data_IF_231266443556
#
_entry.id   IF_231266443556
#
_cell.length_a   1.000
_cell.length_b   1.000
_cell.length_c   1.000
_cell.angle_alpha   90.00
_cell.angle_beta   90.00
_cell.angle_gamma   90.00
#
_symmetry.space_group_name_H-M   'P 1'
#
loop_
_entity.id
_entity.type
_entity.pdbx_description
1 polymer ?
#
# COMPACT_ATOMS: atom_id res chain seq x y z
N UNK A 1 -9.40 4.51 -18.23
CA UNK A 1 -8.65 5.15 -16.66
C UNK A 1 -9.72 4.56 -15.98
N UNK A 2 -10.91 4.87 -16.18
CA UNK A 2 -11.92 4.33 -15.18
C UNK A 2 -11.91 2.92 -14.69
N UNK A 3 -11.79 2.27 -14.99
CA UNK A 3 -11.90 0.87 -15.57
C UNK A 3 -10.36 0.30 -14.31
N UNK A 4 -9.01 1.22 -14.77
CA UNK A 4 -8.37 0.71 -13.75
C UNK A 4 -8.23 0.91 -12.57
N UNK A 5 -8.79 1.91 -12.09
CA UNK A 5 -9.57 2.17 -10.99
C UNK A 5 -10.32 1.55 -10.17
N UNK A 6 -11.45 1.10 -10.79
CA UNK A 6 -12.32 0.27 -10.45
C UNK A 6 -11.29 -1.43 -10.44
N UNK A 7 -10.49 -1.49 -10.86
CA UNK A 7 -10.03 -3.09 -11.28
C UNK A 7 -8.77 -3.09 -9.49
N UNK A 8 -8.16 -1.65 -8.63
CA UNK A 8 -7.66 -1.53 -8.03
C UNK A 8 -8.65 -1.75 -6.56
N UNK A 9 -9.27 -0.84 -7.16
CA UNK A 9 -10.83 -1.22 -6.12
C UNK A 9 -11.63 -2.72 -5.56
N UNK A 10 -11.37 -3.52 -6.65
CA UNK A 10 -12.17 -4.96 -6.83
C UNK A 10 -11.38 -5.59 -6.27
N UNK A 11 -10.42 -5.20 -6.50
CA UNK A 11 -8.88 -6.45 -5.77
C UNK A 11 -8.71 -5.85 -4.73
N UNK A 12 -8.49 -4.83 -4.24
CA UNK A 12 -8.24 -4.13 -2.72
C UNK A 12 -9.73 -4.56 -1.78
N UNK A 13 -11.06 -5.18 -2.07
CA UNK A 13 -12.33 -5.64 -1.60
C UNK A 13 -11.84 -7.13 -1.50
N UNK A 14 -11.49 -7.87 -2.21
CA UNK A 14 -11.81 -9.17 -2.50
C UNK A 14 -10.13 -9.39 -1.60
N UNK A 15 -9.19 -8.92 -1.65
CA UNK A 15 -8.07 -9.28 -0.57
C UNK A 15 -7.51 -9.20 0.75
N UNK A 16 -9.22 -8.10 1.24
CA UNK A 16 -9.58 -8.15 2.36
C UNK A 16 -10.01 -8.62 3.14
N UNK A 17 -11.31 -9.80 2.22
CA UNK A 17 -11.11 -11.14 2.72
C UNK A 17 -10.62 -11.97 3.02
N UNK A 18 -9.59 -12.64 2.32
CA UNK A 18 -8.61 -13.23 2.51
C UNK A 18 -7.51 -12.86 3.80
N UNK A 19 -6.89 -11.53 3.48
CA UNK A 19 -6.00 -11.19 5.37
C UNK A 19 -7.00 -10.97 6.00
N UNK A 20 -8.31 -10.90 6.54
CA UNK A 20 -8.51 -11.15 7.68
C UNK A 20 -8.44 -12.29 8.20
N UNK A 21 -8.08 -13.40 7.51
CA UNK A 21 -8.00 -14.61 8.20
C UNK A 21 -6.79 -14.84 8.28
N UNK A 22 -5.69 -14.55 7.69
CA UNK A 22 -4.58 -15.12 7.79
C UNK A 22 -3.38 -14.55 9.31
N UNK A 23 -4.38 -13.48 10.06
CA UNK A 23 -3.45 -13.13 11.28
C UNK A 23 -3.20 -14.67 12.05
N UNK A 24 -3.93 -15.61 12.76
CA UNK A 24 -4.32 -16.27 12.88
C UNK A 24 -3.25 -17.71 12.83
N UNK A 25 -3.42 -17.76 11.55
CA UNK A 25 -2.25 -18.62 10.77
C UNK A 25 -0.56 -18.23 10.14
N UNK A 26 -0.40 -16.81 9.94
CA UNK A 26 1.09 -16.53 10.02
C UNK A 26 1.97 -15.67 10.99
N UNK A 27 0.88 -15.81 11.57
CA UNK A 27 1.18 -14.34 12.51
C UNK A 27 1.46 -13.42 12.64
N UNK A 28 1.44 -12.04 13.14
CA UNK A 28 1.24 -11.01 12.95
C UNK A 28 2.74 -10.36 12.58
N UNK A 29 3.66 -10.52 13.27
CA UNK A 29 5.05 -10.56 12.09
C UNK A 29 5.26 -10.73 10.70
N UNK A 30 5.11 -12.01 10.44
CA UNK A 30 5.34 -12.32 9.60
C UNK A 30 3.96 -12.06 8.56
N UNK A 31 2.97 -12.06 8.38
CA UNK A 31 1.76 -10.93 8.21
C UNK A 31 2.23 -9.62 7.95
N UNK A 32 2.64 -8.67 8.68
CA UNK A 32 3.12 -7.56 8.44
C UNK A 32 4.08 -7.48 7.66
N UNK A 33 5.49 -8.43 7.54
CA UNK A 33 6.57 -8.14 7.01
C UNK A 33 5.87 -8.61 5.23
N UNK A 34 5.31 -9.79 5.16
CA UNK A 34 5.16 -10.38 4.15
C UNK A 34 3.98 -9.13 3.03
N UNK A 35 3.44 -8.47 3.84
CA UNK A 35 2.41 -7.40 3.37
C UNK A 35 3.14 -6.14 3.20
N UNK A 36 3.45 -5.66 3.72
CA UNK A 36 4.81 -4.52 3.27
C UNK A 36 5.28 -4.89 2.07
N UNK A 37 6.20 -5.83 1.86
CA UNK A 37 7.04 -6.26 1.34
C UNK A 37 6.55 -6.61 0.20
N UNK A 38 5.28 -7.25 -0.09
CA UNK A 38 4.48 -7.35 -1.38
C UNK A 38 4.02 -6.06 -1.93
N UNK A 39 3.67 -4.81 -1.09
CA UNK A 39 3.21 -3.69 -1.34
C UNK A 39 4.56 -3.17 -2.34
N UNK A 40 5.54 -3.83 -2.43
CA UNK A 40 6.83 -2.97 -3.31
C UNK A 40 6.93 -3.42 -4.56
N UNK A 41 5.87 -4.58 -4.89
CA UNK A 41 6.10 -4.57 -5.70
C UNK A 41 4.56 -4.15 -7.28
N UNK A 42 3.92 -3.68 -6.75
CA UNK A 42 3.30 -2.36 -7.70
C UNK A 42 4.05 -1.44 -7.75
N UNK A 43 4.37 -1.25 -6.80
CA UNK A 43 5.11 0.40 -6.63
C UNK A 43 5.94 0.19 -7.45
N UNK A 44 6.87 -0.84 -7.88
CA UNK A 44 8.07 -0.86 -8.96
C UNK A 44 7.34 -1.22 -10.37
N UNK A 45 6.15 -1.79 -10.32
CA UNK A 45 5.38 -1.85 -11.59
C UNK A 45 5.07 -0.85 -11.86
N UNK A 46 4.28 0.16 -11.52
CA UNK A 46 4.40 1.75 -11.75
C UNK A 46 5.18 2.55 -11.97
N UNK A 47 6.50 2.23 -11.95
CA UNK A 47 7.49 3.31 -12.18
C UNK A 47 7.84 2.78 -13.54
N UNK A 48 7.77 1.62 -13.86
CA UNK A 48 7.61 1.08 -14.86
C UNK A 48 7.05 1.45 -15.67
N UNK A 49 5.83 1.52 -16.10
CA UNK A 49 4.53 1.16 -16.63
C UNK A 49 4.78 3.14 -16.98
N UNK A 50 4.62 3.72 -16.53
CA UNK A 50 4.60 5.37 -16.27
C UNK A 50 6.67 6.02 -16.99
N UNK A 51 7.29 5.02 -17.03
CA UNK A 51 8.45 5.39 -17.75
C UNK A 51 8.35 4.75 -19.55
N UNK A 52 7.27 3.53 -19.79
CA UNK A 52 7.27 2.77 -20.72
C UNK A 52 5.73 3.08 -21.44
N UNK A 53 5.85 4.36 -22.16
CA UNK A 53 4.53 4.49 -22.62
C UNK A 53 3.40 3.61 -23.56
N UNK A 54 4.74 2.73 -24.21
CA UNK A 54 3.92 1.79 -25.13
C UNK A 54 3.44 0.31 -23.93
N UNK A 55 2.98 0.64 -22.84
CA UNK A 55 2.89 -0.81 -22.06
C UNK A 55 1.66 -1.57 -22.37
N UNK A 56 1.33 -1.90 -22.37
CA UNK A 56 -0.05 -3.02 -23.10
C UNK A 56 -0.99 -2.84 -22.21
N UNK A 57 -2.48 -2.28 -22.62
CA UNK A 57 -3.52 -2.20 -21.30
C UNK A 57 -4.01 -3.39 -20.37
N UNK A 58 -3.46 -4.93 -21.42
CA UNK A 58 -3.75 -5.80 -20.69
C UNK A 58 -3.08 -6.08 -18.99
N UNK A 59 -1.32 -5.37 -18.93
CA UNK A 59 -0.46 -5.58 -17.87
C UNK A 59 -0.73 -4.07 -17.21
N UNK A 60 -1.08 -3.11 -17.85
CA UNK A 60 -1.99 -2.42 -16.41
C UNK A 60 -3.10 -2.77 -15.70
N UNK A 61 -3.98 -2.95 -16.26
CA UNK A 61 -4.73 -4.39 -15.43
C UNK A 61 -4.06 -4.92 -14.40
N UNK A 62 -2.77 -6.01 -14.67
CA UNK A 62 -2.26 -6.94 -13.66
C UNK A 62 -1.63 -5.97 -12.63
N UNK A 63 -1.38 -4.63 -13.32
CA UNK A 63 -0.62 -3.99 -12.23
C UNK A 63 -1.56 -2.62 -10.91
N UNK A 64 -2.67 -2.66 -11.58
CA UNK A 64 -3.82 -2.33 -11.30
C UNK A 64 -4.68 -3.60 -10.00
N UNK A 65 -4.63 -4.52 -10.12
CA UNK A 65 -4.98 -5.52 -9.54
C UNK A 65 -3.67 -6.09 -8.36
N UNK A 66 -2.74 -5.70 -8.78
CA UNK A 66 -1.59 -5.90 -7.84
C UNK A 66 -1.77 -5.03 -6.61
N UNK A 67 -2.06 -3.60 -7.32
CA UNK A 67 -1.77 -2.65 -5.98
C UNK A 67 -3.26 -2.66 -5.51
N UNK A 68 -4.15 -3.90 -4.98
CA UNK A 68 -4.93 -3.90 -4.60
C UNK A 68 -4.47 -4.60 -2.62
N UNK A 69 -3.36 -5.29 -3.14
CA UNK A 69 -2.36 -5.72 -1.74
C UNK A 69 -2.34 -4.55 -0.38
N UNK A 70 -2.66 -3.68 -0.72
CA UNK A 70 -2.81 -2.36 0.32
C UNK A 70 -3.75 -2.21 0.63
N UNK A 71 -4.66 -2.66 0.11
CA UNK A 71 -6.49 -2.87 0.82
C UNK A 71 -5.91 -4.25 1.67
N UNK A 72 -6.01 -5.52 1.29
CA UNK A 72 -5.82 -6.51 1.75
C UNK A 72 -4.78 -5.86 3.43
N UNK A 73 -3.86 -5.40 2.93
CA UNK A 73 -2.64 -5.09 3.92
C UNK A 73 -3.83 -4.22 5.43
N UNK A 74 -4.40 -3.52 5.01
CA UNK A 74 -5.10 -2.87 5.94
C UNK A 74 -5.87 -3.84 7.18
N UNK A 75 -7.01 -4.59 6.46
CA UNK A 75 -7.97 -5.49 6.94
C UNK A 75 -6.80 -6.62 7.75
N UNK A 76 -5.98 -7.05 7.22
CA UNK A 76 -4.95 -7.67 8.33
C UNK A 76 -4.13 -7.18 9.15
N UNK A 77 -3.99 -6.13 9.20
CA UNK A 77 -3.51 -5.36 10.61
C UNK A 77 -4.90 -4.88 11.53
N UNK A 78 -5.99 -4.82 11.14
CA UNK A 78 -7.09 -4.42 12.10
C UNK A 78 -7.07 -5.80 12.35
N UNK A 79 -7.12 -6.83 11.82
CA UNK A 79 -7.56 -7.76 12.75
C UNK A 79 -6.28 -7.89 13.54
N UNK A 80 -5.07 -8.08 13.23
CA UNK A 80 -3.93 -8.05 14.11
C UNK A 80 -3.87 -7.67 15.60
N UNK A 81 -4.68 -6.33 15.57
CA UNK A 81 -4.68 -5.17 16.60
C UNK A 81 -5.64 -6.08 17.98
N UNK A 82 -6.37 -7.02 17.51
CA UNK A 82 -7.35 -7.38 18.14
C UNK A 82 -6.52 -8.68 19.22
N UNK A 83 -5.71 -9.16 18.50
CA UNK A 83 -4.86 -10.01 19.40
C UNK A 83 -3.48 -9.36 20.06
N UNK A 84 -3.14 -7.99 20.28
CA UNK A 84 -2.13 -7.38 21.30
C UNK A 84 -2.80 -6.68 22.07
N UNK A 85 -4.28 -6.57 22.03
CA UNK A 85 -4.64 -5.70 23.29
C UNK A 85 -6.35 -6.27 24.21
N UNK A 86 -6.19 -5.83 25.63
CA UNK A 86 -7.23 -7.01 26.12
C UNK A 86 -8.45 -6.01 25.72
N UNK A 87 -9.45 -7.03 26.03
CA UNK A 87 -10.89 -6.60 25.54
C UNK A 87 -11.52 -4.91 25.80
N UNK A 88 -10.92 -4.79 26.96
CA UNK A 88 -11.60 -3.19 27.34
C UNK A 88 -10.34 -1.72 26.82
N UNK A 89 -9.31 -2.40 26.05
CA UNK A 89 -8.54 -1.13 25.43
C UNK A 89 -8.71 -1.42 23.86
N UNK A 90 -8.90 -2.75 23.01
CA UNK A 90 -9.05 -2.79 21.81
C UNK A 90 -9.98 -1.89 20.94
N UNK A 91 -11.22 -1.54 21.25
CA UNK A 91 -11.73 -0.21 20.60
C UNK A 91 -10.77 1.35 20.36
N UNK A 92 -9.88 1.74 21.69
CA UNK A 92 -9.40 2.66 21.50
C UNK A 92 -7.80 2.12 20.56
N UNK A 93 -7.83 1.22 20.67
CA UNK A 93 -6.63 0.19 19.74
C UNK A 93 -6.60 0.64 18.53
N UNK A 94 -7.86 0.36 17.99
CA UNK A 94 -8.53 -0.15 16.59
C UNK A 94 -8.62 1.88 16.35
N UNK A 95 -9.40 2.69 16.70
CA UNK A 95 -9.63 3.84 16.76
C UNK A 95 -8.14 4.26 16.35
N UNK A 96 -7.27 4.13 16.97
CA UNK A 96 -5.71 5.06 16.72
C UNK A 96 -5.77 4.96 15.30
N UNK A 97 -5.35 3.29 14.92
CA UNK A 97 -4.83 2.51 14.31
C UNK A 97 -5.54 3.23 12.86
N UNK A 98 -7.03 3.39 12.61
CA UNK A 98 -7.42 3.60 11.82
C UNK A 98 -7.20 4.89 11.31
N UNK A 99 -7.42 6.14 12.09
CA UNK A 99 -6.87 6.95 12.51
C UNK A 99 -5.96 7.68 11.78
N UNK A 100 -4.97 6.85 12.23
CA UNK A 100 -3.38 7.27 11.58
C UNK A 100 -3.44 6.80 10.40
N UNK A 101 -3.88 5.58 10.36
CA UNK A 101 -4.01 5.02 8.31
C UNK A 101 -4.92 5.85 7.37
N UNK A 102 -5.91 6.91 8.24
CA UNK A 102 -6.53 7.51 7.12
C UNK A 102 -5.72 8.96 7.23
N UNK A 103 -4.88 9.56 8.14
CA UNK A 103 -4.27 10.62 7.99
C UNK A 103 -2.83 10.00 6.66
N UNK A 104 -2.44 9.15 7.30
CA UNK A 104 -1.54 8.57 6.17
C UNK A 104 -2.07 8.66 4.35
N UNK A 105 -3.04 8.06 4.28
CA UNK A 105 -4.01 8.47 3.30
C UNK A 105 -3.90 9.85 3.05
N UNK A 106 -4.30 10.75 3.78
CA UNK A 106 -4.41 12.19 3.54
C UNK A 106 -3.01 13.16 3.03
N UNK A 107 -1.91 12.36 3.79
CA UNK A 107 -0.51 12.18 3.94
C UNK A 107 -0.13 12.19 2.00
N UNK A 108 -0.28 11.20 1.81
CA UNK A 108 0.11 10.55 0.86
C UNK A 108 -0.84 11.64 -0.44
N UNK A 109 -2.02 11.75 -0.25
CA UNK A 109 -2.66 12.67 -1.41
C UNK A 109 -2.62 13.93 -1.36
N UNK A 110 -1.65 14.66 -0.20
CA UNK A 110 -0.66 15.70 -0.27
C UNK A 110 0.03 15.75 -0.78
N UNK A 111 1.06 14.87 -0.57
CA UNK A 111 2.79 14.86 -1.03
C UNK A 111 3.08 14.36 -2.50
N UNK A 112 2.22 12.91 -2.70
CA UNK A 112 2.09 12.77 -4.14
C UNK A 112 1.80 13.89 -5.39
N UNK A 113 1.02 14.80 -5.18
CA UNK A 113 0.94 15.71 -6.54
C UNK A 113 2.57 16.87 -6.10
N UNK A 114 2.89 17.55 -4.94
CA UNK A 114 3.96 18.04 -4.79
C UNK A 114 5.28 17.34 -5.51
N UNK A 115 5.72 16.04 -4.92
CA UNK A 115 6.92 15.48 -5.47
C UNK A 115 6.63 15.00 -7.34
N UNK A 116 5.41 14.96 -7.67
CA UNK A 116 5.28 15.14 -9.12
C UNK A 116 6.17 16.34 -10.04
N UNK A 117 5.50 17.44 -9.29
CA UNK A 117 6.17 18.74 -9.90
C UNK A 117 7.73 19.01 -9.52
N UNK A 118 8.43 18.14 -8.74
CA UNK A 118 9.81 18.36 -8.36
C UNK A 118 10.59 17.47 -9.40
N UNK A 119 11.78 17.95 -9.57
CA UNK A 119 12.52 17.05 -10.32
C UNK A 119 13.38 16.02 -9.31
N UNK A 120 13.15 15.65 -8.22
CA UNK A 120 13.74 15.30 -7.08
C UNK A 120 14.63 13.85 -7.66
N UNK A 121 14.05 12.86 -8.77
CA UNK A 121 14.81 11.41 -8.74
C UNK A 121 14.60 12.17 -10.31
N UNK A 122 14.68 12.75 -10.91
CA UNK A 122 15.06 12.81 -12.45
C UNK A 122 16.32 12.40 -12.80
N UNK A 123 16.93 12.05 -11.83
CA UNK A 123 18.27 10.93 -12.06
C UNK A 123 18.11 9.43 -12.47
N UNK A 124 16.65 9.12 -12.31
CA UNK A 124 16.52 7.86 -12.23
C UNK A 124 15.22 7.34 -13.67
N UNK A 125 14.83 8.32 -13.98
CA UNK A 125 13.89 8.81 -15.23
C UNK A 125 13.67 10.11 -15.78
N UNK A 126 13.70 10.22 -17.24
CA UNK A 126 13.20 11.61 -17.36
C UNK A 126 11.87 11.80 -17.43
N UNK A 127 11.30 12.80 -17.38
CA UNK A 127 10.24 13.91 -17.09
C UNK A 127 9.12 13.85 -18.33
N UNK A 128 8.27 13.68 -18.13
CA UNK A 128 6.81 13.38 -19.16
C UNK A 128 6.56 14.78 -19.48
N UNK A 129 6.50 15.16 -20.49
CA UNK A 129 5.96 16.41 -21.00
C UNK A 129 4.27 16.37 -21.34
N UNK A 130 3.48 17.23 -20.86
CA UNK A 130 2.16 17.36 -20.82
C UNK A 130 2.15 18.55 -21.84
N UNK A 131 1.41 18.55 -22.51
CA UNK A 131 0.94 20.17 -23.45
C UNK A 131 -0.67 20.59 -22.97
N UNK A 132 -0.20 21.56 -22.62
CA UNK A 132 -1.44 22.32 -21.43
C UNK A 132 -2.18 23.08 -22.68
N UNK A 133 -4.19 23.00 -22.52
CA UNK A 133 -4.69 23.67 -23.51
C UNK A 133 -4.30 24.77 -23.30
N UNK A 134 -3.66 25.74 -22.88
CA UNK A 134 -2.94 27.07 -23.38
C UNK A 134 -1.30 27.13 -24.21
N UNK A 135 -1.06 25.94 -24.69
CA UNK A 135 -0.19 25.82 -25.51
C UNK A 135 1.68 25.43 -24.75
N UNK A 136 1.30 25.82 -23.40
CA UNK A 136 2.12 25.92 -22.45
C UNK A 136 2.73 24.59 -22.42
N UNK A 137 3.89 24.45 -22.12
CA UNK A 137 4.88 22.57 -21.95
C UNK A 137 4.99 22.66 -20.54
N UNK A 138 4.76 21.65 -20.20
CA UNK A 138 4.83 21.25 -18.52
C UNK A 138 5.25 19.98 -18.29
N UNK A 139 6.47 19.64 -16.95
CA UNK A 139 7.53 18.84 -17.73
C UNK A 139 7.06 18.59 -16.13
N UNK A 140 6.13 16.94 -16.48
CA UNK A 140 5.78 16.09 -14.78
C UNK A 140 7.08 15.12 -14.58
N UNK A 141 7.22 14.82 -13.16
CA UNK A 141 7.88 13.51 -12.85
C UNK A 141 7.10 12.55 -12.19
N UNK A 142 6.03 11.75 -13.02
CA UNK A 142 5.43 10.97 -12.56
C UNK A 142 5.33 9.43 -11.79
N UNK A 143 6.40 9.28 -12.29
CA UNK A 143 7.23 8.25 -11.24
C UNK A 143 7.61 8.58 -9.94
N UNK A 144 7.85 9.81 -9.84
CA UNK A 144 8.05 10.17 -8.06
C UNK A 144 6.78 9.57 -7.35
N UNK A 145 6.07 9.84 -7.89
CA UNK A 145 4.32 9.49 -7.27
C UNK A 145 4.96 7.84 -6.60
N UNK A 146 5.22 7.23 -6.77
CA UNK A 146 5.96 5.57 -6.42
C UNK A 146 7.31 5.55 -5.58
N UNK A 147 8.70 6.53 -6.66
CA UNK A 147 9.69 6.13 -6.15
C UNK A 147 9.93 7.05 -4.75
N UNK A 148 9.01 7.96 -4.38
CA UNK A 148 9.13 8.54 -2.73
C UNK A 148 8.67 7.22 -1.74
N UNK A 149 8.22 6.53 -2.12
CA UNK A 149 7.21 5.55 -1.12
C UNK A 149 7.97 4.58 -0.92
N UNK A 150 8.35 4.54 -2.16
CA UNK A 150 9.16 2.63 -2.53
C UNK A 150 10.38 2.43 -0.57
N UNK A 151 11.56 3.40 -1.00
CA UNK A 151 12.49 3.87 0.44
C UNK A 151 11.68 3.55 1.85
N UNK A 152 10.68 4.11 1.99
CA UNK A 152 10.21 4.19 3.01
C UNK A 152 9.50 2.93 3.74
N UNK A 153 8.69 2.24 2.64
CA UNK A 153 8.29 0.98 2.67
C UNK A 153 9.19 0.20 2.65
N UNK A 154 10.05 -0.08 2.33
CA UNK A 154 11.38 -0.80 2.41
C UNK A 154 11.95 -0.64 3.74
N UNK A 155 12.09 0.47 3.96
CA UNK A 155 12.24 0.62 5.50
C UNK A 155 11.48 0.12 7.13
N UNK A 156 9.76 0.20 6.50
CA UNK A 156 8.71 -0.20 7.17
C UNK A 156 9.00 -1.75 7.58
N UNK A 157 9.02 -2.46 6.42
CA UNK A 157 9.89 -3.77 5.83
C UNK A 157 10.20 -4.41 6.96
N UNK A 158 11.81 -3.54 6.82
CA UNK A 158 12.96 -4.89 7.43
C UNK A 158 12.26 -3.82 8.94
N UNK A 159 11.80 -3.07 9.50
CA UNK A 159 11.72 -2.46 10.73
C UNK A 159 10.62 -3.52 11.36
N UNK A 160 9.36 -3.68 10.25
CA UNK A 160 8.73 -4.77 10.67
C UNK A 160 9.52 -6.26 10.78
N UNK A 161 10.45 -6.63 10.30
CA UNK A 161 10.83 -8.01 10.70
C UNK A 161 11.78 -7.72 11.85
N UNK A 162 12.09 -6.66 11.95
CA UNK A 162 13.17 -6.93 12.91
C UNK A 162 12.88 -6.53 14.06
N UNK A 163 11.70 -6.03 14.74
CA UNK A 163 11.04 -5.45 15.84
C UNK A 163 9.96 -6.08 15.93
N UNK A 164 8.88 -6.32 15.17
CA UNK A 164 7.54 -6.85 15.64
C UNK A 164 8.00 -8.47 16.19
N UNK A 165 6.99 -8.27 16.94
CA UNK A 165 6.65 -9.68 17.63
C UNK A 165 5.63 -10.45 17.10
N UNK A 166 5.22 -11.91 16.43
CA UNK A 166 3.94 -12.33 16.96
C UNK A 166 3.55 -12.77 18.24
N UNK A 167 2.35 -12.49 18.78
CA UNK A 167 1.90 -13.09 19.47
C UNK A 167 1.65 -14.22 19.31
N UNK A 168 1.38 -15.78 20.14
CA UNK A 168 0.62 -16.64 19.55
C UNK A 168 0.07 -17.19 19.86
N UNK A 169 -0.87 -17.08 19.09
CA UNK A 169 -2.17 -17.12 19.14
C UNK A 169 -2.88 -18.65 19.88
N UNK A 170 -2.77 -18.51 20.97
CA UNK A 170 -3.18 -20.08 21.68
C UNK A 170 -4.23 -20.61 21.19
N UNK A 171 -3.92 -21.71 20.42
CA UNK A 171 -5.13 -22.69 19.72
C UNK A 171 -6.69 -23.40 20.45
N UNK A 172 -7.48 -22.13 21.16
CA UNK A 172 -8.79 -23.03 21.60
C UNK A 172 -9.38 -21.81 21.35
N UNK A 173 -9.31 -21.85 19.87
CA UNK A 173 -11.05 -20.71 18.70
C UNK A 173 -12.13 -21.46 19.63
N UNK A 174 -12.08 -22.93 20.54
CA UNK A 174 -13.86 -23.25 21.02
C UNK A 174 -14.02 -22.94 22.15
N UNK A 175 -13.19 -21.94 22.30
CA UNK A 175 -13.62 -21.28 24.23
C UNK A 175 -14.40 -19.73 24.18
N UNK A 176 -14.30 -18.98 23.06
CA UNK A 176 -14.64 -17.27 23.43
C UNK A 176 -15.48 -17.15 22.10
N UNK A 177 -16.67 -18.06 21.88
CA UNK A 177 -17.93 -17.43 21.55
C UNK A 177 -18.60 -17.81 22.45
#
# INVERSE_FOLDING_TARGET
LYWLVAMVGLSAGTLRILWTFLPPILGTRILVTLSTGLLLIPFFCWVYAVQHPDTPYWMLIIFALLSGIGGGTFSGLMASTNYFFPKHARGLALGIQGGLSDFGTGLVQFVTPLVIGFSAFAFLGGGQVAHLADGKTVTYWLQNASWVWIPLVAIITILSWLFLRSVPVSGNIKQEW
#
